data_IF_486542987718
#
_entry.id   IF_486542987718
#
_cell.length_a   1.000
_cell.length_b   1.000
_cell.length_c   1.000
_cell.angle_alpha   90.00
_cell.angle_beta   90.00
_cell.angle_gamma   90.00
#
_symmetry.space_group_name_H-M   'P 1'
#
loop_
_entity.id
_entity.type
_entity.pdbx_description
1 polymer ?
#
# COMPACT_ATOMS: atom_id res chain seq x y z
N UNK A 1 2.40 14.27 25.73
CA UNK A 1 3.02 13.78 24.71
C UNK A 1 3.01 12.12 24.24
N UNK A 2 2.33 11.96 23.35
CA UNK A 2 2.32 10.14 23.40
C UNK A 2 2.99 9.83 22.22
N UNK A 3 4.44 8.77 22.18
CA UNK A 3 5.19 8.89 21.54
C UNK A 3 4.51 7.36 20.39
N UNK A 4 4.52 7.80 19.29
CA UNK A 4 3.75 6.73 18.18
C UNK A 4 4.92 5.08 18.11
N UNK A 5 3.70 4.61 17.75
CA UNK A 5 4.85 2.99 17.98
C UNK A 5 5.06 2.80 16.71
N UNK A 6 6.06 1.89 16.34
CA UNK A 6 6.66 1.90 15.30
C UNK A 6 6.27 0.44 14.49
N UNK A 7 6.28 0.94 13.20
CA UNK A 7 5.62 -0.17 12.41
C UNK A 7 6.88 -0.29 11.11
N UNK A 8 7.36 -1.73 10.82
CA UNK A 8 7.94 -1.90 10.09
C UNK A 8 7.22 -2.15 8.41
N UNK A 9 7.34 -1.64 7.21
CA UNK A 9 6.81 -1.91 6.61
C UNK A 9 7.37 -1.96 5.08
N UNK A 10 7.13 -2.72 3.84
CA UNK A 10 7.58 -2.86 2.61
C UNK A 10 6.66 -3.08 1.66
N UNK A 11 6.99 -3.08 0.41
CA UNK A 11 6.15 -2.77 -0.50
C UNK A 11 6.87 -3.52 -1.36
N UNK A 12 6.13 -4.41 -2.70
CA UNK A 12 6.19 -5.71 -3.60
C UNK A 12 5.26 -5.32 -4.57
N UNK A 13 5.96 -5.41 -5.82
CA UNK A 13 4.98 -5.44 -6.97
C UNK A 13 4.49 -4.38 -7.25
N UNK A 14 5.04 -3.34 -7.51
CA UNK A 14 4.20 -1.99 -7.19
C UNK A 14 4.73 -1.78 -9.01
N UNK A 15 3.89 -0.61 -9.59
CA UNK A 15 4.09 -0.01 -11.24
C UNK A 15 5.81 0.25 -10.84
N UNK A 16 6.26 0.40 -11.98
CA UNK A 16 7.65 1.25 -12.13
C UNK A 16 7.33 2.81 -11.36
N UNK A 17 8.57 3.73 -10.94
CA UNK A 17 8.52 4.63 -10.47
C UNK A 17 7.83 4.96 -8.73
N UNK A 18 7.11 3.81 -8.42
CA UNK A 18 6.65 3.61 -7.12
C UNK A 18 7.79 3.90 -6.09
N UNK A 19 7.00 4.92 -4.91
CA UNK A 19 8.17 5.68 -3.99
C UNK A 19 7.54 5.08 -2.86
N UNK A 20 8.43 4.12 -2.34
CA UNK A 20 7.96 3.65 -1.05
C UNK A 20 7.89 4.64 0.00
N UNK A 21 8.66 5.41 0.28
CA UNK A 21 8.13 6.57 1.33
C UNK A 21 7.67 7.77 0.91
N UNK A 22 7.18 7.38 0.06
CA UNK A 22 6.18 8.33 -0.48
C UNK A 22 4.97 8.20 -1.11
N UNK A 23 3.89 7.83 -0.67
CA UNK A 23 2.74 7.43 -1.51
C UNK A 23 1.66 7.23 -0.58
N UNK A 24 0.29 6.92 -0.71
CA UNK A 24 -1.02 6.83 0.28
C UNK A 24 -0.70 6.08 1.09
N UNK A 25 -0.27 5.36 1.09
CA UNK A 25 -0.23 4.17 2.38
C UNK A 25 0.85 4.16 3.27
N UNK A 26 1.94 4.53 2.61
CA UNK A 26 3.23 5.21 3.82
C UNK A 26 2.30 6.69 4.41
N UNK A 27 1.32 7.45 4.30
CA UNK A 27 1.43 8.54 4.60
C UNK A 27 0.48 8.05 5.45
N UNK A 28 -0.76 7.30 5.00
CA UNK A 28 -1.65 7.04 5.79
C UNK A 28 -1.66 6.72 7.20
N UNK A 29 -0.60 5.41 7.29
CA UNK A 29 -0.10 4.46 8.47
C UNK A 29 0.69 5.68 9.18
N UNK A 30 1.65 6.69 8.44
CA UNK A 30 2.76 7.58 9.45
C UNK A 30 1.48 8.65 10.11
N UNK A 31 0.22 8.76 10.22
CA UNK A 31 -0.68 9.23 10.57
C UNK A 31 -0.48 9.01 12.65
N UNK A 32 -0.81 7.40 12.25
CA UNK A 32 -0.57 6.45 13.86
C UNK A 32 0.77 6.20 14.19
N UNK A 33 1.51 6.00 13.30
CA UNK A 33 2.42 4.87 13.54
C UNK A 33 4.16 5.83 13.07
N UNK A 34 5.17 5.42 13.74
CA UNK A 34 6.72 5.99 13.00
C UNK A 34 6.88 4.56 11.54
N UNK A 35 6.52 5.24 10.86
CA UNK A 35 7.28 4.19 9.57
C UNK A 35 8.48 3.77 9.09
N UNK A 36 8.65 2.64 9.37
CA UNK A 36 10.00 2.26 8.78
C UNK A 36 10.11 1.25 7.41
N UNK A 37 10.85 2.03 6.69
CA UNK A 37 11.31 1.04 5.51
C UNK A 37 11.57 0.03 6.04
N UNK A 38 11.45 -1.26 6.27
CA UNK A 38 12.64 -2.71 6.53
C UNK A 38 11.68 -3.91 5.27
N UNK A 39 12.42 -4.00 4.00
CA UNK A 39 12.39 -5.04 3.29
C UNK A 39 12.84 -6.56 3.79
N UNK A 40 13.32 -6.88 4.76
CA UNK A 40 13.78 -8.04 5.47
C UNK A 40 13.29 -8.72 6.29
N UNK A 41 12.33 -7.50 7.09
CA UNK A 41 12.03 -8.39 8.47
C UNK A 41 10.63 -7.23 8.49
N UNK A 42 9.71 -7.23 7.41
CA UNK A 42 8.18 -6.04 7.63
C UNK A 42 7.10 -6.82 9.11
N UNK A 43 6.44 -6.00 9.25
CA UNK A 43 5.42 -6.74 10.14
C UNK A 43 4.47 -6.60 9.26
N UNK A 44 4.44 -5.90 7.61
CA UNK A 44 3.38 -5.71 7.01
C UNK A 44 3.88 -4.82 5.53
N UNK A 45 3.58 -5.79 5.14
CA UNK A 45 3.80 -5.74 3.22
C UNK A 45 2.32 -5.69 2.77
N UNK A 46 2.85 -4.19 1.88
CA UNK A 46 1.51 -3.81 0.54
C UNK A 46 2.19 -4.48 -0.33
N UNK A 47 1.58 -5.10 -1.06
CA UNK A 47 1.80 -5.75 -2.41
C UNK A 47 0.64 -5.25 -3.59
N UNK A 48 1.01 -5.48 -5.09
CA UNK A 48 0.19 -4.72 -6.45
C UNK A 48 0.19 -5.93 -6.96
N UNK A 49 -0.56 -5.38 -8.34
CA UNK A 49 0.06 -6.35 -10.10
C UNK A 49 1.08 -6.51 -9.55
N UNK A 50 1.70 -7.84 -10.15
CA UNK A 50 2.85 -8.07 -10.64
C UNK A 50 3.48 -7.61 -11.50
N UNK A 51 3.76 -6.07 -12.06
CA UNK A 51 3.73 -5.94 -13.61
C UNK A 51 5.21 -6.57 -13.82
N UNK A 52 6.68 -6.59 -13.10
CA UNK A 52 7.57 -6.95 -13.75
C UNK A 52 7.57 -9.04 -13.61
N UNK A 53 6.64 -9.28 -13.03
CA UNK A 53 6.32 -10.80 -13.50
C UNK A 53 7.53 -11.45 -12.36
N UNK A 54 7.96 -11.00 -10.92
CA UNK A 54 8.94 -11.30 -10.29
C UNK A 54 8.68 -11.75 -8.86
N UNK A 55 7.39 -11.86 -8.52
CA UNK A 55 5.99 -12.23 -7.62
C UNK A 55 7.49 -11.90 -6.28
N UNK A 56 7.26 -10.68 -5.85
CA UNK A 56 8.85 -10.13 -4.85
C UNK A 56 8.09 -10.63 -4.00
N UNK A 57 6.54 -10.52 -3.77
CA UNK A 57 5.58 -10.67 -2.53
C UNK A 57 5.31 -11.98 -1.85
N UNK A 58 5.80 -13.17 -2.70
CA UNK A 58 6.16 -14.46 -2.44
C UNK A 58 7.11 -14.84 -1.47
N UNK A 59 8.17 -13.75 -1.28
CA UNK A 59 9.13 -13.68 -0.88
C UNK A 59 9.01 -13.84 0.55
N UNK A 60 7.97 -13.24 1.46
CA UNK A 60 7.67 -13.40 2.47
C UNK A 60 6.79 -14.20 3.19
N UNK A 61 6.81 -14.86 4.49
CA UNK A 61 6.49 -15.80 5.03
C UNK A 61 4.98 -14.91 5.60
N UNK A 62 3.94 -15.80 5.35
CA UNK A 62 2.59 -15.12 5.59
C UNK A 62 2.65 -15.27 7.01
N UNK A 63 3.08 -16.47 7.42
CA UNK A 63 2.45 -16.18 9.33
C UNK A 63 3.66 -15.66 9.88
N UNK A 64 4.86 -14.66 9.09
CA UNK A 64 5.23 -13.57 10.04
C UNK A 64 5.31 -12.14 9.48
N UNK A 65 4.67 -11.99 8.42
CA UNK A 65 4.24 -10.37 7.17
C UNK A 65 3.01 -10.58 7.41
N UNK A 66 1.88 -9.93 7.77
CA UNK A 66 0.89 -9.33 7.27
C UNK A 66 0.81 -8.98 6.10
N UNK A 67 -0.05 -9.55 5.03
CA UNK A 67 -0.22 -9.03 3.39
C UNK A 67 -1.23 -8.21 3.41
N UNK A 68 -1.04 -7.25 2.28
CA UNK A 68 -2.41 -6.39 1.94
C UNK A 68 -2.29 -6.13 0.40
N UNK A 69 -2.79 -6.79 -0.24
CA UNK A 69 -2.97 -6.50 -2.14
C UNK A 69 -3.28 -5.09 -2.04
N UNK A 70 -3.15 -4.45 -3.06
CA UNK A 70 -3.73 -3.18 -3.81
C UNK A 70 -4.05 -3.43 -5.01
N UNK A 71 -5.11 -3.25 -5.65
CA UNK A 71 -5.11 -2.77 -7.25
C UNK A 71 -6.27 -2.13 -7.46
N UNK A 72 -5.61 -1.13 -8.52
CA UNK A 72 -6.54 -0.64 -9.19
C UNK A 72 -6.96 -0.86 -10.12
N UNK A 73 -7.10 -2.37 -10.72
CA UNK A 73 -7.66 -2.87 -11.89
C UNK A 73 -8.84 -3.42 -11.40
N UNK A 74 -9.36 -4.16 -12.37
CA UNK A 74 -10.71 -5.04 -11.85
C UNK A 74 -10.21 -6.29 -11.72
N UNK A 75 -9.60 -6.92 -10.87
CA UNK A 75 -8.77 -7.84 -10.28
C UNK A 75 -9.40 -8.85 -9.38
N UNK A 76 -9.58 -10.26 -9.00
CA UNK A 76 -9.81 -10.25 -8.06
C UNK A 76 -8.85 -10.75 -7.36
N UNK A 77 -8.24 -10.39 -6.02
CA UNK A 77 -7.40 -10.47 -4.64
C UNK A 77 -6.66 -12.31 -4.45
N UNK A 78 -6.41 -12.48 -4.43
CA UNK A 78 -5.68 -14.31 -4.56
C UNK A 78 -5.22 -14.00 -2.78
N UNK A 79 -6.19 -14.69 -2.32
CA UNK A 79 -6.15 -14.70 -0.81
C UNK A 79 -5.36 -16.10 -0.19
N UNK A 80 -4.88 -16.87 -0.97
CA UNK A 80 -3.51 -17.78 -0.72
C UNK A 80 -2.80 -16.71 -0.50
N UNK A 81 -2.02 -16.07 -1.20
CA UNK A 81 -1.07 -15.10 -1.16
C UNK A 81 -0.87 -13.88 -0.38
N UNK A 82 -2.33 -13.39 0.19
CA UNK A 82 -2.43 -12.18 0.73
C UNK A 82 -3.84 -12.27 1.92
N UNK A 83 -3.23 -11.79 2.85
CA UNK A 83 -4.48 -11.96 3.97
C UNK A 83 -5.86 -10.71 4.16
N UNK A 84 -5.38 -9.49 3.51
CA UNK A 84 -6.55 -8.66 2.89
C UNK A 84 -6.32 -7.70 1.97
N UNK A 85 -7.06 -7.29 1.42
CA UNK A 85 -7.23 -6.32 0.12
C UNK A 85 -7.66 -5.11 -0.43
N UNK A 86 -7.24 -4.21 -0.80
CA UNK A 86 -7.67 -3.01 -1.54
C UNK A 86 -8.21 -3.17 -2.92
N UNK A 87 -9.14 -3.24 -2.82
CA UNK A 87 -9.34 -3.18 -4.67
C UNK A 87 -10.70 -2.72 -5.31
N UNK A 88 -11.88 -2.68 -6.47
CA UNK A 88 -12.99 -2.09 -6.70
C UNK A 88 -13.80 -3.52 -6.28
N UNK A 89 -13.57 -4.42 -5.35
CA UNK A 89 -14.36 -4.96 -5.23
C UNK A 89 -15.61 -4.91 -4.00
N UNK A 90 -16.33 -5.67 -3.64
CA UNK A 90 -17.22 -4.66 -3.18
C UNK A 90 -16.54 -5.37 -1.69
N UNK A 91 -16.63 -4.31 -0.63
CA UNK A 91 -16.13 -4.27 0.69
C UNK A 91 -16.58 -5.70 1.47
N UNK A 92 -16.06 -6.63 2.02
CA UNK A 92 -16.46 -7.49 2.76
C UNK A 92 -15.45 -7.52 4.19
N UNK A 93 -15.31 -9.07 4.74
CA UNK A 93 -13.87 -9.29 5.67
C UNK A 93 -12.50 -9.31 5.33
N UNK A 94 -12.26 -9.45 4.41
CA UNK A 94 -11.12 -9.62 3.78
C UNK A 94 -10.69 -8.14 2.23
N UNK A 95 -11.72 -7.82 2.15
CA UNK A 95 -11.73 -6.52 0.64
C UNK A 95 -12.54 -5.50 1.35
N UNK A 96 -11.33 -4.07 0.93
CA UNK A 96 -11.82 -3.01 1.63
C UNK A 96 -11.58 -2.30 0.01
N UNK A 97 -13.00 -1.72 -0.54
CA UNK A 97 -13.08 -1.12 -1.42
C UNK A 97 -12.08 0.37 -1.82
N UNK A 98 -11.24 0.11 -2.32
CA UNK A 98 -10.54 1.77 -2.57
C UNK A 98 -10.79 2.16 -4.36
N UNK A 99 -11.11 3.03 -4.40
CA UNK A 99 -11.02 3.57 -5.73
C UNK A 99 -9.54 4.06 -6.41
N UNK A 100 -9.19 4.29 -7.11
CA UNK A 100 -8.06 4.33 -7.87
C UNK A 100 -7.59 5.75 -7.39
N UNK A 101 -8.48 6.27 -7.84
CA UNK A 101 -8.49 8.20 -7.18
C UNK A 101 -8.00 7.90 -6.39
N UNK A 102 -8.39 7.52 -5.24
CA UNK A 102 -8.19 7.96 -3.86
C UNK A 102 -6.48 8.21 -3.98
N UNK A 103 -5.47 7.13 -4.73
CA UNK A 103 -4.25 7.36 -4.18
C UNK A 103 -3.40 8.62 -5.34
N UNK A 104 -4.55 9.00 -6.16
CA UNK A 104 -3.63 10.26 -6.99
C UNK A 104 -4.28 11.77 -6.39
N UNK A 105 -4.93 11.71 -5.36
CA UNK A 105 -5.06 13.03 -4.76
C UNK A 105 -4.34 12.81 -3.48
N UNK A 106 -3.67 13.97 -2.85
CA UNK A 106 -2.39 14.05 -1.75
C UNK A 106 -3.48 15.00 -0.61
N UNK A 107 -3.55 14.13 0.21
CA UNK A 107 -4.66 14.29 0.89
C UNK A 107 -3.73 14.88 2.62
N UNK A 108 -2.62 14.62 1.91
CA UNK A 108 -2.06 14.59 3.74
C UNK A 108 -1.13 16.19 3.31
N UNK A 109 -0.34 16.71 2.40
CA UNK A 109 0.42 17.46 1.71
C UNK A 109 -0.80 18.67 0.85
N UNK A 110 -0.82 19.85 1.29
CA UNK A 110 -1.77 21.02 0.67
C UNK A 110 -0.62 21.33 -0.22
N UNK A 111 0.64 21.96 0.37
CA UNK A 111 1.81 22.59 -0.69
C UNK A 111 1.60 21.55 -2.05
N UNK A 112 1.79 20.14 -2.01
CA UNK A 112 2.40 19.32 -3.08
C UNK A 112 0.64 19.39 -3.96
N UNK A 113 -0.91 19.42 -3.33
CA UNK A 113 -1.39 19.99 -4.32
C UNK A 113 -1.62 20.85 -5.30
N UNK A 114 -0.96 22.18 -5.10
CA UNK A 114 -1.06 23.11 -5.40
C UNK A 114 0.01 23.41 -6.51
N UNK A 115 0.55 22.07 -6.84
CA UNK A 115 1.72 21.80 -7.68
C UNK A 115 1.22 20.46 -8.64
N UNK A 116 0.23 19.54 -7.91
CA UNK A 116 0.46 18.65 -8.54
C UNK A 116 -0.53 19.00 -10.22
N UNK A 117 0.32 18.48 -10.90
CA UNK A 117 -0.77 18.46 -12.09
C UNK A 117 -1.84 17.73 -12.73
N UNK A 118 -1.88 16.53 -12.38
CA UNK A 118 -2.30 15.73 -12.30
C UNK A 118 -4.24 15.75 -11.84
N UNK A 119 -4.14 16.33 -11.39
CA UNK A 119 -5.74 16.48 -10.54
C UNK A 119 -5.96 18.38 -9.81
N UNK A 120 -5.11 19.12 -10.22
CA UNK A 120 -5.19 19.77 -9.58
C UNK A 120 -5.70 21.32 -10.84
N UNK A 121 -5.88 20.60 -12.54
CA UNK A 121 -6.23 21.40 -13.20
C UNK A 121 -7.55 20.98 -13.68
#
# INVERSE_FOLDING_TARGET
MTRKETIKVAFADFWPNFIKNDNYFYHLLNQEFEVIIDEKKPDLLFHSVDYSNKKEHEKYDMTKTKKIFYTGENLDPDYENTHASLSFNKTNNQNYRLPLWVLHINWFNIGYRKNNRGYEQ
#
